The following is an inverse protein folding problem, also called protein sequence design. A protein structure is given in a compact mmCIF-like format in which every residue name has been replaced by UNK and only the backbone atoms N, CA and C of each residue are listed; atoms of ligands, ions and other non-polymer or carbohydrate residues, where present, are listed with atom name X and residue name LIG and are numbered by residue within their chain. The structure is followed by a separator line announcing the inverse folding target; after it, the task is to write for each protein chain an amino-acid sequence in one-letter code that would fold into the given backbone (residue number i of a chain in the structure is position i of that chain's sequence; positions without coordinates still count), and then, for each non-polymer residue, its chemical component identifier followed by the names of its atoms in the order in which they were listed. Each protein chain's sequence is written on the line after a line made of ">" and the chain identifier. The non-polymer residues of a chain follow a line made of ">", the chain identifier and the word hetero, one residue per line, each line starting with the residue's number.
data_IF_862281561246
#
_entry.id   IF_862281561246
#
_cell.length_a   1.000
_cell.length_b   1.000
_cell.length_c   1.000
_cell.angle_alpha   90.00
_cell.angle_beta   90.00
_cell.angle_gamma   90.00
#
_symmetry.space_group_name_H-M   'P 1'
#
loop_
_entity.id
_entity.type
_entity.pdbx_description
1 polymer ?
#
# COMPACT_ATOMS: atom_id res chain seq x y z
N UNK A 1 -8.60 -10.39 4.79
CA UNK A 1 -7.64 -10.36 4.73
C UNK A 1 -8.02 -11.63 5.12
N UNK A 2 -6.67 -12.43 4.14
CA UNK A 2 -7.23 -14.26 3.92
C UNK A 2 -6.32 -14.73 4.84
N UNK A 3 -5.96 -15.88 5.29
CA UNK A 3 -5.28 -17.16 6.31
C UNK A 3 -3.84 -16.98 5.74
N UNK A 4 -3.58 -16.31 4.17
CA UNK A 4 -2.71 -16.82 3.85
C UNK A 4 -1.72 -15.12 3.59
N UNK A 5 -2.02 -14.11 4.03
CA UNK A 5 -1.83 -12.18 3.67
C UNK A 5 -0.50 -12.96 4.73
N UNK A 6 0.52 -12.11 4.30
CA UNK A 6 1.70 -12.33 4.94
C UNK A 6 1.97 -10.58 4.99
N UNK A 7 2.34 -10.24 6.19
CA UNK A 7 2.75 -8.34 6.60
C UNK A 7 3.81 -8.42 7.87
N UNK A 8 4.60 -7.67 7.06
CA UNK A 8 6.00 -7.93 7.77
C UNK A 8 6.24 -6.13 7.80
N UNK A 9 6.93 -5.56 8.95
CA UNK A 9 7.63 -4.58 9.32
C UNK A 9 8.75 -4.75 8.82
N UNK A 10 8.98 -3.73 7.66
CA UNK A 10 10.41 -3.44 7.18
C UNK A 10 11.43 -2.44 7.70
N UNK A 11 10.90 -1.61 8.63
CA UNK A 11 11.71 -0.54 9.22
C UNK A 11 11.16 0.67 9.78
N UNK A 12 10.95 0.96 10.84
CA UNK A 12 10.82 2.24 11.19
C UNK A 12 9.15 2.22 10.98
N UNK A 13 8.67 3.03 10.25
CA UNK A 13 6.93 3.41 10.28
C UNK A 13 6.72 2.39 8.77
N UNK A 14 7.50 2.00 8.28
CA UNK A 14 7.50 0.82 6.77
C UNK A 14 6.99 0.02 6.81
N UNK A 15 5.64 -1.36 5.93
CA UNK A 15 4.79 -1.91 6.24
C UNK A 15 5.18 -2.81 4.81
N UNK A 16 5.30 -3.96 4.22
CA UNK A 16 5.09 -4.77 3.50
C UNK A 16 4.01 -5.78 3.87
N UNK A 17 2.96 -5.88 2.60
CA UNK A 17 1.77 -7.01 2.54
C UNK A 17 2.11 -7.88 1.00
N UNK A 18 2.39 -8.81 1.78
CA UNK A 18 2.32 -9.79 0.85
C UNK A 18 1.17 -10.54 0.49
N UNK A 19 0.49 -10.81 -0.45
CA UNK A 19 -1.28 -11.51 -0.43
C UNK A 19 -0.88 -12.75 -1.65
N UNK A 20 -1.93 -13.43 -2.03
CA UNK A 20 -1.81 -14.35 -3.19
C UNK A 20 -2.38 -13.68 -3.92
N UNK A 21 -3.17 -12.18 -4.40
CA UNK A 21 -3.76 -11.80 -5.24
C UNK A 21 -3.18 -11.50 -6.62
N UNK A 22 -3.64 -12.26 -7.10
CA UNK A 22 -2.81 -12.18 -8.68
C UNK A 22 -3.76 -11.39 -10.07
N UNK A 23 -5.13 -10.65 -9.27
CA UNK A 23 -5.67 -9.66 -10.10
C UNK A 23 -5.48 -8.30 -9.31
N UNK A 24 -5.04 -7.16 -10.76
CA UNK A 24 -4.91 -6.04 -10.35
C UNK A 24 -6.18 -5.41 -9.55
N UNK A 25 -7.59 -5.43 -10.01
CA UNK A 25 -8.70 -5.40 -9.53
C UNK A 25 -8.65 -5.53 -7.55
N UNK A 26 -8.62 -6.68 -7.67
CA UNK A 26 -8.33 -7.52 -5.80
C UNK A 26 -7.22 -6.62 -4.72
N UNK A 27 -6.48 -6.62 -5.79
CA UNK A 27 -5.55 -5.54 -5.35
C UNK A 27 -5.63 -4.00 -5.24
N UNK A 28 -6.33 -3.35 -5.52
CA UNK A 28 -6.96 -2.28 -5.77
C UNK A 28 -7.85 -2.00 -4.70
N UNK A 29 -8.84 -2.96 -4.71
CA UNK A 29 -9.69 -2.85 -3.13
C UNK A 29 -9.21 -3.39 -1.77
N UNK A 30 -7.73 -4.21 -1.50
CA UNK A 30 -7.04 -4.53 -0.69
C UNK A 30 -6.77 -3.22 -0.37
N UNK A 31 -6.05 -2.32 -1.13
CA UNK A 31 -5.51 -0.82 -0.92
C UNK A 31 -6.83 0.27 -0.39
N UNK A 32 -7.36 0.20 -1.31
CA UNK A 32 -8.98 0.85 -0.66
C UNK A 32 -9.33 0.73 0.62
N UNK A 33 -9.28 -0.54 1.53
CA UNK A 33 -9.90 -1.25 2.40
C UNK A 33 -8.65 -1.03 3.05
N UNK A 34 -7.25 -0.64 3.02
CA UNK A 34 -6.38 0.07 3.94
C UNK A 34 -6.47 1.09 4.75
N UNK A 35 -7.04 1.56 3.12
CA UNK A 35 -7.28 3.46 3.43
C UNK A 35 -8.40 3.77 3.79
N UNK A 36 -9.60 2.88 3.95
CA UNK A 36 -11.14 2.91 4.56
C UNK A 36 -10.45 2.97 5.95
N UNK A 37 -10.05 1.78 6.67
CA UNK A 37 -9.40 1.51 7.87
C UNK A 37 -8.87 2.70 8.36
N UNK A 38 -7.84 3.50 7.49
CA UNK A 38 -7.23 4.40 8.09
C UNK A 38 -7.84 6.00 8.41
N UNK A 39 -8.88 6.11 7.39
CA UNK A 39 -9.82 7.28 7.66
C UNK A 39 -10.71 6.72 8.55
N UNK A 40 -11.29 5.76 8.73
CA UNK A 40 -12.16 5.56 10.43
C UNK A 40 -11.23 5.47 11.37
N UNK A 41 -10.19 5.17 11.65
CA UNK A 41 -9.04 5.37 12.30
C UNK A 41 -9.55 7.42 12.92
N UNK A 42 -8.89 7.86 11.64
CA UNK A 42 -8.74 9.29 12.05
C UNK A 42 -10.02 9.86 12.52
N UNK A 43 -11.10 9.26 12.01
CA UNK A 43 -12.31 10.21 12.10
C UNK A 43 -12.71 9.57 13.63
N UNK A 44 -12.88 8.52 13.99
CA UNK A 44 -12.90 8.06 15.69
C UNK A 44 -11.81 8.43 16.52
N UNK A 45 -10.28 8.19 16.28
CA UNK A 45 -9.72 8.65 17.21
C UNK A 45 -9.33 10.18 17.83
N UNK A 46 -9.30 10.06 18.94
CA UNK A 46 -9.78 12.09 19.72
C UNK A 46 -8.14 12.39 19.70
N UNK A 47 -7.11 11.48 19.13
CA UNK A 47 -5.67 11.91 19.06
C UNK A 47 -5.57 13.43 18.23
N UNK A 48 -4.86 14.49 18.43
CA UNK A 48 -4.48 15.54 17.90
C UNK A 48 -3.58 15.51 16.74
N UNK A 49 -3.52 14.04 16.02
CA UNK A 49 -2.77 13.94 14.93
C UNK A 49 -3.76 13.05 13.91
N UNK A 50 -3.63 13.54 12.47
CA UNK A 50 -3.76 12.66 11.71
C UNK A 50 -3.11 11.64 11.14
N UNK A 51 -3.38 10.50 10.86
CA UNK A 51 -3.00 9.65 10.07
C UNK A 51 -2.49 9.27 8.24
N UNK A 52 -1.73 10.14 7.79
CA UNK A 52 -1.63 9.08 5.95
C UNK A 52 -1.13 8.19 5.99
N UNK A 53 -1.30 7.68 4.91
CA UNK A 53 -0.01 6.61 4.64
C UNK A 53 -0.26 6.67 3.04
N UNK A 54 1.01 6.44 2.42
CA UNK A 54 1.31 6.54 1.07
C UNK A 54 1.80 4.71 0.76
N UNK A 55 1.03 4.17 0.05
CA UNK A 55 0.80 2.89 -0.47
C UNK A 55 1.30 2.57 -2.33
N UNK A 56 2.16 2.33 -2.35
CA UNK A 56 2.97 1.45 -3.83
C UNK A 56 1.85 0.27 -3.94
N UNK A 57 1.15 -0.40 -5.01
CA UNK A 57 0.86 -2.01 -4.49
C UNK A 57 1.05 -2.26 -6.38
N UNK A 58 1.77 -3.55 -6.52
CA UNK A 58 1.40 -3.92 -8.04
C UNK A 58 1.04 -5.72 -7.44
N UNK A 59 0.69 -6.17 -8.80
CA UNK A 59 0.79 -7.73 -8.93
C UNK A 59 2.23 -8.17 -9.94
N UNK A 60 2.68 -9.34 -8.88
CA UNK A 60 3.83 -9.77 -9.50
C UNK A 60 3.94 -10.51 -10.67
N UNK A 61 3.86 -10.21 -12.18
CA UNK A 61 4.16 -10.92 -13.16
C UNK A 61 6.08 -12.02 -13.74
N UNK A 62 5.09 -12.78 -13.55
CA UNK A 62 6.37 -13.89 -13.61
C UNK A 62 7.04 -14.15 -14.68
N UNK A 63 6.12 -13.85 -16.04
CA UNK A 63 6.32 -13.61 -17.53
C UNK A 63 6.77 -12.33 -17.85
N UNK A 64 6.62 -11.77 -17.59
CA UNK A 64 7.56 -9.95 -17.60
C UNK A 64 8.85 -10.33 -17.13
N UNK A 65 9.75 -11.50 -16.69
CA UNK A 65 11.25 -11.69 -16.57
C UNK A 65 11.57 -10.64 -15.81
N UNK A 66 10.53 -10.03 -14.72
CA UNK A 66 11.31 -9.30 -13.82
C UNK A 66 12.56 -9.65 -12.44
N UNK A 67 13.09 -9.13 -11.70
CA UNK A 67 14.14 -9.40 -10.71
C UNK A 67 12.97 -8.99 -9.69
N UNK A 68 13.17 -9.88 -8.42
CA UNK A 68 12.66 -9.54 -7.21
C UNK A 68 12.57 -7.62 -6.68
N UNK A 69 14.26 -7.68 -7.08
CA UNK A 69 14.63 -6.20 -6.77
C UNK A 69 14.05 -5.07 -7.75
N UNK A 70 13.50 -5.42 -9.32
CA UNK A 70 13.23 -4.18 -10.06
C UNK A 70 11.85 -4.17 -9.56
N UNK A 71 11.24 -5.29 -9.54
CA UNK A 71 10.06 -5.55 -8.69
C UNK A 71 9.77 -4.65 -7.49
N UNK A 72 10.33 -4.57 -6.57
CA UNK A 72 10.26 -3.78 -5.52
C UNK A 72 10.55 -2.08 -5.67
N UNK A 73 11.53 -2.20 -6.87
CA UNK A 73 12.07 -0.16 -7.43
C UNK A 73 10.96 -0.03 -7.65
N UNK A 74 10.00 -0.91 -8.53
CA UNK A 74 8.46 -0.83 -9.44
C UNK A 74 7.74 -0.30 -8.04
N UNK A 75 7.38 -0.96 -7.65
CA UNK A 75 6.09 -0.85 -6.17
C UNK A 75 6.75 0.77 -5.34
N UNK A 76 8.19 0.99 -4.98
CA UNK A 76 8.52 2.10 -4.69
C UNK A 76 8.63 3.21 -5.39
N UNK A 77 8.63 3.43 -6.49
CA UNK A 77 8.10 4.36 -7.47
C UNK A 77 6.38 4.41 -7.39
N UNK A 78 5.55 3.64 -7.68
CA UNK A 78 4.42 3.91 -7.49
C UNK A 78 3.79 4.41 -6.02
N UNK A 79 4.47 3.76 -5.35
CA UNK A 79 4.43 4.71 -3.66
C UNK A 79 5.07 5.74 -3.59
N UNK A 80 5.96 6.56 -4.60
CA UNK A 80 6.57 7.82 -4.69
C UNK A 80 5.30 8.69 -5.36
N UNK A 81 5.33 8.07 -6.20
CA UNK A 81 4.10 8.62 -6.89
C UNK A 81 2.87 9.34 -6.58
N UNK A 82 2.17 8.35 -5.67
CA UNK A 82 1.23 8.54 -4.58
C UNK A 82 1.24 9.59 -3.61
N UNK A 83 2.65 9.46 -2.59
CA UNK A 83 3.01 10.49 -2.08
C UNK A 83 2.95 11.96 -2.88
N UNK A 84 3.52 11.81 -4.03
CA UNK A 84 2.95 13.64 -4.58
C UNK A 84 1.62 13.56 -5.00
N UNK A 85 0.72 12.90 -5.18
CA UNK A 85 -0.57 13.14 -5.53
C UNK A 85 -1.25 13.61 -4.24
N UNK A 86 -1.30 12.49 -3.39
CA UNK A 86 -1.50 12.97 -1.82
C UNK A 86 -1.49 14.76 -1.23
N UNK A 87 -0.28 15.04 -1.95
CA UNK A 87 0.45 16.38 -1.20
C UNK A 87 -0.25 17.28 -2.17
N UNK A 88 -0.39 16.97 -3.03
CA UNK A 88 -1.18 18.23 -4.17
C UNK A 88 -2.92 18.14 -4.11
N UNK A 89 -3.76 17.29 -2.76
CA UNK A 89 -4.93 17.17 -2.39
C UNK A 89 -4.78 17.50 -1.35
N UNK A 90 -4.07 18.24 -0.49
CA UNK A 90 -4.24 19.58 0.26
C UNK A 90 -4.53 20.90 0.34
N UNK A 91 -5.79 21.63 0.17
CA UNK A 91 -6.27 22.33 0.66
C UNK A 91 -5.87 23.08 2.05
#
# INVERSE_FOLDING_TARGET
>A
MGETDFIARIGGDEFCIISDIVSEYELAQLSERIRMCLLQFNETNSHPYRLSVSMGYAVYDREAGMTLAEFKRHIDSLMYSSKHSQRSEQP
#
